data_IF_253114322483
#
_entry.id   IF_253114322483
#
_cell.length_a   1.000
_cell.length_b   1.000
_cell.length_c   1.000
_cell.angle_alpha   90.00
_cell.angle_beta   90.00
_cell.angle_gamma   90.00
#
_symmetry.space_group_name_H-M   'P 1'
#
loop_
_entity.id
_entity.type
_entity.pdbx_description
1 polymer ?
#
# COMPACT_ATOMS: atom_id res chain seq x y z
N UNK A 1 18.71 46.00 9.45
CA UNK A 1 17.65 45.06 9.59
C UNK A 1 17.58 43.77 9.99
N UNK A 2 17.45 42.38 10.87
CA UNK A 2 17.52 41.46 10.57
C UNK A 2 16.31 40.88 9.89
N UNK A 3 16.47 39.94 8.81
CA UNK A 3 15.67 39.54 7.94
C UNK A 3 15.07 38.36 8.82
N UNK A 4 13.67 38.58 9.47
CA UNK A 4 13.35 37.36 10.10
C UNK A 4 13.44 36.03 8.99
N UNK A 5 14.12 35.00 9.00
CA UNK A 5 13.98 34.12 8.22
C UNK A 5 12.45 33.15 8.80
N UNK A 6 11.92 33.46 8.18
CA UNK A 6 10.58 32.59 8.36
C UNK A 6 10.76 31.43 7.77
N UNK A 7 10.85 30.10 8.93
CA UNK A 7 10.83 28.34 8.85
C UNK A 7 9.74 27.97 8.57
N UNK A 8 9.00 27.42 7.20
CA UNK A 8 8.00 26.94 6.76
C UNK A 8 8.28 25.24 6.91
N UNK A 9 7.16 24.36 7.87
CA UNK A 9 7.56 23.26 7.00
C UNK A 9 6.27 23.01 5.83
N UNK A 10 7.17 22.46 4.78
CA UNK A 10 6.80 22.18 3.71
C UNK A 10 5.96 21.14 2.98
N UNK A 11 6.84 20.42 3.69
CA UNK A 11 6.57 18.66 3.66
C UNK A 11 6.99 18.18 4.96
N UNK A 12 5.91 17.34 5.02
CA UNK A 12 6.34 16.50 6.48
C UNK A 12 6.03 14.66 5.75
N UNK A 13 7.14 13.76 4.97
CA UNK A 13 7.04 12.67 4.95
C UNK A 13 6.43 11.56 6.18
N UNK A 14 6.20 10.54 5.97
CA UNK A 14 5.80 9.68 7.05
C UNK A 14 6.25 8.27 6.59
N UNK A 15 7.16 7.30 6.43
CA UNK A 15 6.81 6.17 6.01
C UNK A 15 6.28 5.02 6.60
N UNK A 16 5.83 4.37 5.85
CA UNK A 16 5.08 3.17 6.63
C UNK A 16 5.75 1.86 5.80
N UNK A 17 5.56 0.96 6.38
CA UNK A 17 6.06 -0.54 6.05
C UNK A 17 4.97 -1.29 5.32
N UNK A 18 4.55 -2.11 4.48
CA UNK A 18 3.52 -1.65 3.72
C UNK A 18 3.03 -3.13 4.33
N UNK A 19 4.39 -4.48 4.13
CA UNK A 19 4.06 -5.57 5.27
C UNK A 19 3.29 -5.72 6.32
N UNK A 20 3.69 -4.92 7.05
CA UNK A 20 3.32 -5.29 8.42
C UNK A 20 2.60 -3.17 9.31
N UNK A 21 2.32 -2.87 8.32
CA UNK A 21 1.28 -1.42 8.32
C UNK A 21 2.04 -0.13 9.35
N UNK A 22 3.27 -0.81 9.93
CA UNK A 22 3.97 0.00 10.89
C UNK A 22 5.13 1.16 10.33
N UNK A 23 5.26 2.33 11.25
CA UNK A 23 5.57 3.16 10.84
C UNK A 23 7.09 3.34 11.23
N UNK A 24 7.70 3.18 9.96
CA UNK A 24 9.32 3.26 9.64
C UNK A 24 9.95 4.25 10.73
N UNK A 25 10.34 3.81 11.91
CA UNK A 25 10.96 4.68 12.75
C UNK A 25 13.06 4.96 12.42
N UNK A 26 13.48 3.70 11.73
CA UNK A 26 14.56 3.63 11.57
C UNK A 26 15.55 4.82 10.65
N UNK A 27 16.63 5.03 11.40
CA UNK A 27 17.58 5.97 10.56
C UNK A 27 18.29 5.62 9.25
N UNK A 28 17.79 4.27 8.91
CA UNK A 28 18.63 4.10 8.00
C UNK A 28 18.24 4.16 6.12
N UNK A 29 16.82 4.75 6.13
CA UNK A 29 16.74 5.39 4.93
C UNK A 29 17.11 6.70 4.93
N UNK A 30 17.48 7.02 3.66
CA UNK A 30 17.78 8.23 3.38
C UNK A 30 16.61 8.81 1.77
N UNK A 31 15.85 9.97 2.62
CA UNK A 31 14.63 10.62 1.95
C UNK A 31 15.36 11.82 1.59
N UNK A 32 14.83 12.15 0.40
CA UNK A 32 14.86 13.37 0.06
C UNK A 32 14.16 14.38 -1.25
N UNK A 33 14.59 15.36 -1.31
CA UNK A 33 13.04 15.78 -2.33
C UNK A 33 14.10 17.27 -3.17
N UNK A 34 13.10 17.32 -4.46
CA UNK A 34 14.05 17.84 -5.53
C UNK A 34 14.08 18.95 -5.18
N UNK A 35 15.38 19.66 -4.80
CA UNK A 35 15.43 20.73 -4.62
C UNK A 35 15.64 21.52 -3.33
N UNK A 36 15.12 20.18 -1.93
CA UNK A 36 15.63 20.10 -1.07
C UNK A 36 16.74 20.20 -0.32
N UNK A 37 17.08 20.92 1.01
CA UNK A 37 18.04 20.59 1.94
C UNK A 37 17.82 19.13 2.73
N UNK A 38 18.52 18.70 3.37
CA UNK A 38 18.56 17.57 4.09
C UNK A 38 17.03 17.81 5.21
N UNK A 39 16.49 16.79 5.48
CA UNK A 39 15.27 16.89 6.10
C UNK A 39 15.78 17.16 7.86
N UNK A 40 14.83 17.51 8.25
CA UNK A 40 14.83 16.90 9.62
C UNK A 40 14.17 15.88 10.38
N UNK A 41 14.45 15.37 10.67
CA UNK A 41 14.38 13.70 11.17
C UNK A 41 13.46 13.97 12.72
N UNK A 42 12.33 13.22 12.81
CA UNK A 42 11.86 13.40 14.68
C UNK A 42 11.27 12.14 14.72
N UNK A 43 11.49 11.69 15.98
CA UNK A 43 11.38 10.44 16.60
C UNK A 43 10.16 10.11 15.82
N UNK A 44 9.46 10.45 15.99
CA UNK A 44 7.94 10.01 15.55
C UNK A 44 8.29 9.51 14.16
N UNK A 45 9.09 9.25 13.02
CA UNK A 45 9.19 9.21 11.93
C UNK A 45 9.08 9.65 11.17
N UNK A 46 8.81 11.50 11.59
CA UNK A 46 8.89 11.93 9.90
C UNK A 46 9.99 12.10 9.73
N UNK A 47 10.35 12.61 8.13
CA UNK A 47 11.04 13.53 7.69
C UNK A 47 10.64 14.93 6.95
N UNK A 48 11.19 15.81 7.74
CA UNK A 48 10.40 17.25 7.61
C UNK A 48 11.26 18.35 6.59
N UNK A 49 11.18 18.43 5.43
CA UNK A 49 11.94 19.51 4.09
C UNK A 49 10.88 20.49 4.83
N UNK A 50 11.82 21.86 5.14
CA UNK A 50 11.39 23.66 4.97
C UNK A 50 11.46 24.11 3.85
N UNK A 51 11.21 25.11 3.45
CA UNK A 51 11.17 25.99 2.42
C UNK A 51 11.55 25.48 1.47
N UNK A 52 10.33 24.15 0.75
CA UNK A 52 10.42 23.90 -0.76
C UNK A 52 9.87 24.94 -1.53
N UNK A 53 9.98 25.49 -2.34
CA UNK A 53 9.94 26.57 -3.00
C UNK A 53 9.25 26.32 -4.40
N UNK A 54 9.58 24.91 -4.79
CA UNK A 54 8.79 24.74 -6.32
C UNK A 54 7.63 24.32 -5.61
N UNK A 55 6.33 24.20 -6.52
CA UNK A 55 5.08 24.03 -6.63
C UNK A 55 5.12 22.62 -6.43
N UNK A 56 5.74 21.37 -7.23
CA UNK A 56 5.84 20.06 -6.93
C UNK A 56 6.87 19.67 -6.57
N UNK A 57 7.31 18.51 -5.96
CA UNK A 57 8.66 17.96 -5.40
C UNK A 57 8.46 16.00 -5.71
N UNK A 58 9.54 16.05 -6.34
CA UNK A 58 9.91 14.65 -6.31
C UNK A 58 10.50 14.14 -5.05
N UNK A 59 9.98 12.99 -4.14
CA UNK A 59 10.50 12.44 -3.11
C UNK A 59 11.12 11.15 -3.20
N UNK A 60 12.35 11.15 -3.12
CA UNK A 60 12.90 9.76 -3.12
C UNK A 60 13.50 9.10 -1.92
N UNK A 61 13.01 7.82 -1.50
CA UNK A 61 13.11 7.31 -0.70
C UNK A 61 14.52 5.87 -1.05
N UNK A 62 15.35 6.31 -0.48
CA UNK A 62 16.53 4.83 -0.47
C UNK A 62 16.84 4.38 0.83
N UNK A 63 17.17 2.67 0.87
CA UNK A 63 17.96 2.45 1.88
C UNK A 63 17.83 0.80 1.88
N UNK A 64 18.57 0.09 2.80
CA UNK A 64 18.21 -1.22 2.87
C UNK A 64 17.07 -1.78 3.65
N UNK A 65 16.55 -2.84 2.75
CA UNK A 65 15.53 -3.98 3.46
C UNK A 65 14.09 -3.48 2.39
N UNK A 66 14.48 -2.45 1.63
CA UNK A 66 12.79 -1.94 1.15
C UNK A 66 13.45 -1.77 -0.59
N UNK A 67 12.54 -1.52 -1.57
CA UNK A 67 12.85 -1.45 -2.81
C UNK A 67 12.92 0.55 -2.63
N UNK A 68 13.45 1.11 -3.64
CA UNK A 68 13.59 2.57 -3.90
C UNK A 68 12.06 2.81 -4.23
N UNK A 69 11.70 3.98 -3.71
CA UNK A 69 10.24 4.60 -3.65
C UNK A 69 10.61 5.75 -4.77
N UNK A 70 9.69 6.11 -5.94
CA UNK A 70 10.28 8.03 -6.21
C UNK A 70 8.51 8.53 -6.14
N UNK A 71 8.11 9.61 -5.87
CA UNK A 71 6.81 9.65 -5.53
C UNK A 71 7.10 11.42 -5.97
N UNK A 72 6.17 12.33 -6.98
CA UNK A 72 5.98 13.48 -7.13
C UNK A 72 4.68 14.20 -6.31
N UNK A 73 5.18 15.01 -5.89
CA UNK A 73 4.22 15.67 -4.56
C UNK A 73 3.98 16.63 -4.71
N UNK A 74 2.37 17.11 -5.33
CA UNK A 74 1.86 18.42 -5.33
C UNK A 74 1.60 19.29 -4.22
N UNK A 75 2.88 19.89 -4.02
CA UNK A 75 2.52 20.38 -2.86
C UNK A 75 2.12 21.53 -2.79
N UNK A 76 1.27 21.97 -3.75
CA UNK A 76 0.21 23.78 -3.68
C UNK A 76 -1.28 22.43 -3.36
N UNK A 77 -1.30 21.24 -3.16
CA UNK A 77 -2.76 20.85 -2.90
C UNK A 77 -2.70 20.00 -1.65
N UNK A 78 -1.51 20.11 -1.01
CA UNK A 78 -1.84 19.66 0.89
C UNK A 78 -2.06 20.94 1.40
N UNK A 79 -2.88 20.18 2.91
CA UNK A 79 -2.85 21.28 3.44
C UNK A 79 -1.55 21.72 4.42
N UNK A 80 -1.61 23.52 4.31
CA UNK A 80 -1.18 23.90 4.26
C UNK A 80 -0.41 23.86 6.33
N UNK A 81 -1.63 23.28 7.20
CA UNK A 81 -1.13 23.46 8.31
C UNK A 81 -0.75 22.00 8.90
N UNK A 82 -0.86 21.14 7.76
CA UNK A 82 -0.81 19.57 8.14
C UNK A 82 0.23 19.14 6.59
N UNK A 83 1.13 19.33 6.50
CA UNK A 83 1.75 19.53 5.00
C UNK A 83 2.13 18.00 5.22
N UNK A 84 1.66 16.93 5.68
CA UNK A 84 1.42 15.37 5.85
C UNK A 84 1.67 14.29 4.73
N UNK A 85 2.55 14.02 4.12
CA UNK A 85 2.24 13.12 2.59
C UNK A 85 2.69 11.76 3.47
N UNK A 86 2.09 10.25 3.42
CA UNK A 86 2.39 9.09 3.53
C UNK A 86 2.69 8.49 2.35
N UNK A 87 4.22 7.77 2.71
CA UNK A 87 4.43 6.87 1.65
C UNK A 87 4.72 5.49 2.71
N UNK A 88 4.27 4.31 1.12
CA UNK A 88 3.86 2.93 1.60
C UNK A 88 5.32 2.33 1.05
N UNK A 89 6.74 1.77 1.86
CA UNK A 89 7.68 1.36 1.21
C UNK A 89 7.28 -0.39 1.26
N UNK A 90 7.50 -0.79 -0.01
CA UNK A 90 7.54 -2.36 -0.29
C UNK A 90 8.71 -2.83 0.33
N UNK A 91 8.66 -3.97 1.07
CA UNK A 91 10.40 -5.12 1.64
C UNK A 91 11.09 -5.48 0.21
N UNK A 92 12.13 -5.31 0.13
CA UNK A 92 12.88 -6.12 -0.63
C UNK A 92 13.19 -7.49 -0.13
N UNK A 93 14.18 -8.60 -0.83
CA UNK A 93 14.53 -9.95 -0.52
C UNK A 93 15.53 -9.44 1.03
N UNK A 94 16.34 -8.38 0.89
CA UNK A 94 17.30 -8.35 2.35
C UNK A 94 16.17 -8.35 3.94
N UNK A 95 14.80 -7.50 3.87
CA UNK A 95 14.14 -7.46 4.13
C UNK A 95 14.30 -8.18 5.58
N UNK A 96 14.08 -8.17 6.78
CA UNK A 96 13.88 -9.48 8.12
C UNK A 96 12.69 -9.74 8.43
N UNK A 97 12.01 -10.90 7.72
CA UNK A 97 11.18 -11.45 7.97
C UNK A 97 10.49 -12.61 8.93
N UNK A 98 9.29 -11.98 9.58
CA UNK A 98 9.02 -12.50 11.03
C UNK A 98 9.19 -13.72 10.73
N UNK A 99 8.96 -14.58 11.63
CA UNK A 99 8.83 -16.35 12.06
C UNK A 99 7.39 -16.60 11.27
N UNK A 100 6.86 -17.52 9.91
CA UNK A 100 5.68 -17.35 9.86
C UNK A 100 4.81 -16.56 8.46
N UNK A 101 6.23 -16.11 8.37
CA UNK A 101 6.09 -14.94 6.77
C UNK A 101 6.11 -16.04 5.65
N UNK A 102 5.49 -16.13 4.59
CA UNK A 102 4.98 -16.32 3.21
C UNK A 102 5.87 -15.85 2.42
N UNK A 103 6.98 -16.13 1.30
CA UNK A 103 7.81 -15.30 0.62
C UNK A 103 7.26 -16.24 -0.96
N UNK A 104 6.56 -14.82 -1.75
CA UNK A 104 6.67 -15.22 -2.95
C UNK A 104 7.75 -14.30 -3.74
N UNK A 105 8.60 -14.99 -4.95
CA UNK A 105 8.81 -14.10 -6.34
C UNK A 105 7.83 -14.37 -7.44
N UNK A 106 7.41 -13.16 -7.79
CA UNK A 106 6.79 -12.65 -9.34
C UNK A 106 7.52 -12.21 -10.15
N UNK A 107 7.36 -12.99 -11.70
CA UNK A 107 8.15 -12.41 -12.52
C UNK A 107 7.21 -11.53 -13.26
N UNK A 108 6.74 -10.54 -13.61
CA UNK A 108 6.25 -9.47 -14.40
C UNK A 108 6.74 -8.92 -15.72
N UNK A 109 5.90 -8.85 -16.46
CA UNK A 109 6.17 -7.83 -17.52
C UNK A 109 6.10 -6.22 -17.25
N UNK A 110 6.50 -5.52 -17.66
CA UNK A 110 6.70 -3.99 -17.98
C UNK A 110 5.44 -3.08 -17.69
N UNK A 111 5.15 -2.42 -16.84
CA UNK A 111 3.67 -2.02 -16.22
C UNK A 111 2.18 -2.95 -15.41
N UNK A 112 2.92 -3.85 -15.92
CA UNK A 112 1.92 -4.93 -14.85
C UNK A 112 1.87 -4.71 -13.38
N UNK A 113 0.44 -5.11 -13.20
CA UNK A 113 0.66 -5.11 -11.42
C UNK A 113 -0.04 -7.06 -10.89
N UNK A 114 0.39 -6.63 -9.70
CA UNK A 114 -0.37 -7.66 -9.10
C UNK A 114 -0.24 -7.65 -7.21
N UNK A 115 -1.70 -7.61 -6.99
CA UNK A 115 -2.51 -7.93 -6.07
C UNK A 115 -2.33 -9.20 -5.49
N UNK A 116 -2.34 -9.47 -4.70
CA UNK A 116 -1.88 -10.85 -3.88
C UNK A 116 -2.77 -10.56 -2.32
N UNK A 117 -3.75 -11.81 -2.06
CA UNK A 117 -4.14 -12.01 -0.62
C UNK A 117 -4.68 -13.01 -0.57
N UNK A 118 -5.30 -13.20 0.97
CA UNK A 118 -5.51 -14.69 1.25
C UNK A 118 -6.77 -14.72 2.06
N UNK A 119 -7.92 -15.07 1.30
CA UNK A 119 -9.30 -15.40 1.67
C UNK A 119 -9.73 -15.81 2.72
N UNK A 120 -8.55 -17.01 3.36
CA UNK A 120 -8.52 -17.84 4.68
C UNK A 120 -7.34 -17.49 5.71
N UNK A 121 -7.09 -16.32 5.32
CA UNK A 121 -6.67 -15.44 6.41
C UNK A 121 -7.04 -14.42 7.79
N UNK A 122 -6.98 -14.82 8.76
CA UNK A 122 -7.44 -14.33 9.95
C UNK A 122 -7.33 -12.62 10.46
N UNK A 123 -6.55 -12.02 9.52
CA UNK A 123 -6.35 -10.22 9.72
C UNK A 123 -7.14 -9.89 8.81
N UNK A 124 -8.31 -10.45 8.30
CA UNK A 124 -9.51 -9.52 7.74
C UNK A 124 -9.89 -8.10 8.12
N UNK A 125 -10.14 -6.92 7.86
CA UNK A 125 -10.76 -6.55 8.67
C UNK A 125 -12.29 -5.90 8.24
N UNK A 126 -13.17 -5.72 9.26
CA UNK A 126 -14.18 -5.63 9.51
C UNK A 126 -14.94 -4.23 8.97
N UNK A 127 -15.95 -4.16 8.15
CA UNK A 127 -16.75 -2.78 8.39
C UNK A 127 -17.60 -2.53 9.11
N UNK A 128 -17.55 -1.09 9.57
CA UNK A 128 -18.82 -0.53 11.04
C UNK A 128 -19.92 -0.28 10.67
N UNK A 129 -19.93 -0.06 9.42
CA UNK A 129 -21.44 0.36 8.62
C UNK A 129 -21.61 -0.81 7.12
N UNK A 130 -23.11 -0.54 6.74
CA UNK A 130 -23.40 -0.76 5.35
C UNK A 130 -23.21 0.44 4.57
N UNK A 131 -22.51 0.05 3.45
CA UNK A 131 -22.39 0.93 2.40
C UNK A 131 -23.08 0.83 0.71
N UNK A 132 -23.36 1.53 0.03
CA UNK A 132 -24.20 1.91 -1.11
C UNK A 132 -22.72 1.66 -2.44
N UNK A 133 -23.22 0.92 -3.40
CA UNK A 133 -22.83 1.63 -4.67
C UNK A 133 -22.30 2.98 -5.00
N UNK A 134 -20.98 3.28 -4.95
CA UNK A 134 -20.48 5.05 -5.46
C UNK A 134 -20.25 5.87 -4.22
N UNK A 135 -20.09 4.55 -3.15
CA UNK A 135 -19.60 5.81 -1.64
C UNK A 135 -18.25 5.85 -1.93
N UNK A 136 -17.96 6.90 -1.26
CA UNK A 136 -16.41 7.37 -1.61
C UNK A 136 -15.57 7.57 -0.06
N UNK A 137 -16.27 6.52 0.56
CA UNK A 137 -15.69 6.39 2.27
C UNK A 137 -16.09 5.69 2.93
N UNK A 138 -15.80 4.87 3.93
CA UNK A 138 -15.26 3.39 4.25
C UNK A 138 -14.94 3.30 5.96
N UNK A 139 -15.36 3.18 6.46
CA UNK A 139 -15.82 2.72 8.01
C UNK A 139 -15.26 1.10 8.23
N UNK A 140 -14.02 1.25 9.45
CA UNK A 140 -13.11 -0.19 9.34
C UNK A 140 -12.97 -0.08 10.81
N UNK A 141 -13.34 -1.52 11.38
CA UNK A 141 -12.74 -1.99 12.63
C UNK A 141 -11.67 -2.20 12.68
N UNK A 142 -10.76 -0.97 13.31
CA UNK A 142 -8.94 -1.38 13.53
C UNK A 142 -8.93 -1.59 14.97
N UNK A 143 -8.33 -2.78 15.00
CA UNK A 143 -8.33 -3.76 16.33
C UNK A 143 -6.52 -3.28 16.89
N UNK A 144 -5.62 -2.51 16.04
CA UNK A 144 -4.44 -2.57 15.94
C UNK A 144 -3.39 -1.36 15.76
N UNK A 145 -2.76 -1.26 15.93
CA UNK A 145 -2.00 0.04 15.45
C UNK A 145 -1.32 0.14 13.84
N UNK A 146 -1.96 0.03 13.55
CA UNK A 146 -1.15 -0.66 11.87
C UNK A 146 -2.06 0.75 10.26
N UNK A 147 -1.24 1.40 10.61
CA UNK A 147 -1.36 2.58 9.49
C UNK A 147 -1.90 2.06 8.37
N UNK A 148 -2.98 2.55 8.21
CA UNK A 148 -4.03 1.91 6.92
C UNK A 148 -4.23 2.65 5.54
N UNK A 149 -3.41 4.01 5.56
CA UNK A 149 -3.66 5.44 4.61
C UNK A 149 -2.42 4.74 3.24
N UNK A 150 -3.68 4.91 2.18
CA UNK A 150 -2.46 4.25 0.89
C UNK A 150 -2.84 2.32 0.77
N UNK A 151 -3.17 2.19 2.02
CA UNK A 151 -3.22 0.31 1.80
C UNK A 151 -4.19 -0.30 0.76
N UNK A 152 -3.65 -1.13 -0.08
CA UNK A 152 -5.03 -1.84 -1.16
C UNK A 152 -5.44 -2.92 -0.28
N UNK A 153 -7.13 -2.79 -0.49
CA UNK A 153 -7.55 -3.75 0.44
C UNK A 153 -8.45 -4.39 -0.66
N UNK A 154 -8.76 -5.88 -0.77
CA UNK A 154 -10.02 -6.47 -1.51
C UNK A 154 -11.05 -6.73 -0.27
N UNK A 155 -12.27 -6.09 -0.53
CA UNK A 155 -13.63 -6.31 -0.38
C UNK A 155 -14.11 -7.27 -1.04
N UNK A 156 -14.53 -8.09 0.03
CA UNK A 156 -15.47 -9.05 -0.49
C UNK A 156 -17.34 -9.76 0.36
N UNK A 157 -18.34 -9.49 -0.16
CA UNK A 157 -19.39 -9.14 0.00
C UNK A 157 -19.87 -10.66 0.39
N UNK A 158 -20.96 -11.19 0.43
CA UNK A 158 -21.63 -12.64 0.39
C UNK A 158 -21.67 -13.05 -1.03
N UNK A 159 -22.46 -12.00 -1.60
CA UNK A 159 -22.86 -12.32 -3.16
C UNK A 159 -21.70 -12.69 -3.72
N UNK A 160 -20.46 -13.66 -3.59
CA UNK A 160 -19.32 -13.17 -4.51
C UNK A 160 -18.90 -12.04 -5.18
N UNK A 161 -19.24 -10.73 -4.73
CA UNK A 161 -19.24 -9.47 -5.06
C UNK A 161 -17.55 -9.37 -4.59
N UNK A 162 -16.53 -9.13 -5.37
CA UNK A 162 -15.46 -8.74 -5.20
C UNK A 162 -14.51 -7.49 -5.60
N UNK A 163 -14.40 -6.72 -5.10
CA UNK A 163 -13.46 -5.84 -5.65
C UNK A 163 -11.87 -5.02 -4.53
N UNK A 164 -10.96 -4.66 -5.70
CA UNK A 164 -9.75 -3.90 -5.03
C UNK A 164 -10.13 -2.70 -4.56
N UNK A 165 -9.70 -2.02 -2.97
CA UNK A 165 -10.04 -0.65 -3.14
C UNK A 165 -8.47 -0.06 -2.63
N UNK A 166 -8.89 0.76 -2.94
CA UNK A 166 -7.10 1.86 -2.21
C UNK A 166 -8.11 2.55 -0.97
N UNK A 167 -7.18 2.80 0.16
CA UNK A 167 -7.70 3.52 1.06
C UNK A 167 -7.12 4.65 1.23
N UNK A 168 -8.04 5.77 1.14
CA UNK A 168 -6.90 7.36 1.20
C UNK A 168 -7.33 7.86 2.31
N UNK A 169 -7.14 9.21 2.74
CA UNK A 169 -6.73 9.76 4.04
C UNK A 169 -7.74 9.62 4.65
N UNK A 170 -7.38 9.19 5.96
CA UNK A 170 -8.41 8.70 7.24
C UNK A 170 -9.23 10.39 7.34
N UNK A 171 -10.55 10.29 7.25
CA UNK A 171 -11.19 11.37 7.38
C UNK A 171 -11.64 11.76 8.78
N UNK A 172 -11.64 10.12 9.80
CA UNK A 172 -11.97 10.50 11.20
C UNK A 172 -10.75 8.99 11.72
N UNK A 173 -9.82 9.43 12.08
CA UNK A 173 -9.06 8.47 12.95
C UNK A 173 -9.31 7.18 13.72
N UNK A 174 -9.96 8.31 14.44
CA UNK A 174 -10.68 7.63 16.06
C UNK A 174 -11.53 6.28 15.08
N UNK A 175 -12.62 6.70 14.25
CA UNK A 175 -13.85 6.23 14.12
C UNK A 175 -13.36 5.02 12.91
N UNK A 176 -12.30 5.10 12.50
CA UNK A 176 -12.05 4.53 11.73
C UNK A 176 -12.16 4.66 9.78
N UNK A 177 -12.63 5.94 9.79
CA UNK A 177 -12.82 6.25 8.77
C UNK A 177 -11.83 6.67 7.77
N UNK A 178 -11.96 6.44 6.02
CA UNK A 178 -11.09 6.49 5.48
C UNK A 178 -11.76 7.00 4.22
N UNK A 179 -11.38 7.87 3.57
CA UNK A 179 -11.51 8.19 2.37
C UNK A 179 -11.06 7.00 1.41
N UNK A 180 -12.04 7.02 -0.18
CA UNK A 180 -10.94 6.12 -0.74
C UNK A 180 -10.43 6.63 -2.56
N UNK A 181 -9.84 6.35 -3.04
CA UNK A 181 -9.08 6.74 -3.71
C UNK A 181 -9.94 6.49 -5.52
N UNK A 182 -10.90 5.62 -5.23
CA UNK A 182 -11.70 5.18 -6.56
C UNK A 182 -13.18 4.61 -5.40
N UNK A 183 -14.38 5.45 -6.33
CA UNK A 183 -15.89 4.58 -5.14
C UNK A 183 -15.93 3.28 -5.23
N UNK A 184 -16.80 3.00 -4.44
CA UNK A 184 -17.25 1.43 -4.56
C UNK A 184 -17.76 1.20 -5.93
N UNK A 185 -17.63 0.04 -6.24
CA UNK A 185 -18.57 -0.63 -7.53
C UNK A 185 -19.78 -1.33 -7.12
N UNK A 186 -19.93 -1.58 -5.84
CA UNK A 186 -21.01 -2.48 -5.77
C UNK A 186 -21.25 -2.07 -4.14
N UNK A 187 -22.42 -2.40 -3.42
CA UNK A 187 -23.22 -2.51 -2.63
C UNK A 187 -22.51 -3.30 -1.44
N UNK A 188 -21.82 -2.99 -0.36
CA UNK A 188 -21.64 -4.12 1.03
C UNK A 188 -22.28 -4.28 2.54
N UNK A 189 -22.84 -4.99 2.95
CA UNK A 189 -23.40 -4.74 3.89
C UNK A 189 -22.29 -4.90 5.26
N UNK A 190 -22.47 -4.45 6.00
CA UNK A 190 -21.65 -4.46 7.51
C UNK A 190 -21.40 -6.10 8.05
N UNK A 191 -22.62 -6.84 8.13
CA UNK A 191 -22.39 -8.26 8.19
C UNK A 191 -22.14 -9.00 7.21
N UNK A 192 -21.03 -9.82 7.44
CA UNK A 192 -20.77 -10.54 6.18
C UNK A 192 -19.56 -10.53 5.61
N UNK A 193 -19.51 -9.43 5.32
CA UNK A 193 -18.70 -8.54 4.12
C UNK A 193 -16.84 -8.66 5.19
N UNK A 194 -16.00 -9.06 4.28
CA UNK A 194 -14.46 -9.21 4.56
C UNK A 194 -13.78 -8.48 4.03
N UNK A 195 -12.68 -7.68 4.63
CA UNK A 195 -11.83 -7.01 4.20
C UNK A 195 -10.27 -7.12 4.68
N UNK A 196 -9.37 -7.83 2.90
CA UNK A 196 -8.68 -8.48 3.00
C UNK A 196 -7.38 -7.68 2.76
N UNK A 197 -6.48 -7.39 3.33
CA UNK A 197 -5.43 -6.32 3.30
C UNK A 197 -4.44 -7.06 2.03
N UNK A 198 -4.19 -6.56 1.05
CA UNK A 198 -3.44 -6.73 -0.39
C UNK A 198 -2.21 -6.30 -0.18
N UNK A 199 -1.26 -7.75 -0.49
CA UNK A 199 0.02 -7.16 -0.83
C UNK A 199 0.11 -6.97 -2.11
N UNK A 200 1.29 -5.71 -2.73
CA UNK A 200 0.74 -5.27 -4.37
C UNK A 200 2.34 -4.45 -4.90
N UNK A 201 2.16 -5.31 -5.79
CA UNK A 201 3.34 -4.46 -6.57
C UNK A 201 2.47 -4.11 -7.79
N UNK A 202 3.58 -2.08 -8.31
CA UNK A 202 3.78 -2.12 -9.76
C UNK A 202 5.09 -2.57 -10.18
N UNK A 203 5.13 -3.10 -11.34
CA UNK A 203 6.41 -3.38 -12.21
C UNK A 203 6.33 -2.14 -12.87
N UNK A 204 7.57 -1.57 -13.01
CA UNK A 204 7.91 -0.60 -13.71
C UNK A 204 8.67 -0.71 -14.55
N UNK A 205 9.33 -1.80 -14.75
CA UNK A 205 10.29 -2.78 -15.92
C UNK A 205 9.70 -4.21 -15.87
N UNK A 206 9.90 -5.22 -16.73
CA UNK A 206 9.55 -6.62 -17.43
C UNK A 206 11.09 -7.17 -15.53
N UNK A 207 10.59 -8.26 -14.52
CA UNK A 207 11.48 -8.50 -13.74
C UNK A 207 10.97 -9.53 -12.71
N UNK A 208 11.99 -10.00 -11.81
CA UNK A 208 11.73 -10.54 -10.34
C UNK A 208 11.37 -9.40 -9.38
N UNK A 209 10.91 -9.65 -8.78
CA UNK A 209 10.01 -9.10 -7.77
C UNK A 209 9.58 -9.57 -6.63
N UNK A 210 10.18 -9.60 -5.49
CA UNK A 210 9.72 -10.17 -4.06
C UNK A 210 8.40 -9.29 -3.26
N UNK A 211 7.84 -10.36 -2.85
CA UNK A 211 6.69 -10.36 -1.87
C UNK A 211 6.93 -11.07 0.05
N UNK A 212 7.00 -10.37 0.71
CA UNK A 212 6.23 -10.74 1.71
C UNK A 212 4.97 -11.16 1.81
N UNK A 213 4.69 -12.08 2.58
CA UNK A 213 3.08 -12.47 2.51
C UNK A 213 2.89 -12.90 3.58
N UNK A 214 1.55 -12.01 4.74
CA UNK A 214 1.45 -12.66 5.84
C UNK A 214 0.46 -14.05 5.69
N UNK A 215 1.70 -15.51 6.44
CA UNK A 215 1.18 -16.45 6.27
C UNK A 215 -0.41 -17.03 7.08
N UNK A 216 -0.86 -15.96 7.76
CA UNK A 216 -1.88 -16.34 8.46
C UNK A 216 -1.49 -17.40 9.70
N UNK A 217 -0.17 -17.49 10.05
CA UNK A 217 -0.04 -18.45 11.54
C UNK A 217 -0.26 -19.88 10.19
N UNK A 218 -0.23 -20.08 9.03
CA UNK A 218 -0.11 -21.39 8.30
C UNK A 218 0.81 -21.86 7.79
N UNK A 219 1.30 -23.03 7.91
CA UNK A 219 1.98 -23.44 6.86
C UNK A 219 2.11 -23.80 5.79
N UNK A 220 1.25 -23.62 5.10
CA UNK A 220 0.38 -23.72 3.91
C UNK A 220 -0.63 -22.94 3.53
N UNK A 221 -1.14 -22.22 2.65
CA UNK A 221 -2.17 -21.40 2.15
C UNK A 221 -2.55 -21.19 0.78
N UNK A 222 -3.75 -20.91 0.52
CA UNK A 222 -4.14 -20.58 -1.11
C UNK A 222 -4.18 -19.18 -0.75
N UNK A 223 -3.53 -18.84 -1.92
CA UNK A 223 -3.16 -17.38 -2.24
C UNK A 223 -4.06 -17.06 -3.70
N UNK A 224 -4.69 -15.94 -3.44
CA UNK A 224 -5.53 -15.47 -4.93
C UNK A 224 -4.22 -13.95 -5.69
N UNK A 225 -3.68 -14.21 -6.48
CA UNK A 225 -3.36 -13.57 -7.29
C UNK A 225 -4.01 -13.22 -8.43
N UNK A 226 -4.14 -11.45 -8.22
CA UNK A 226 -5.12 -10.61 -9.28
C UNK A 226 -4.08 -9.78 -10.49
N UNK A 227 -3.82 -10.63 -11.47
CA UNK A 227 -2.69 -9.92 -12.63
C UNK A 227 -3.26 -8.76 -13.14
N UNK A 228 -2.59 -7.18 -13.54
CA UNK A 228 -3.53 -6.21 -14.28
C UNK A 228 -2.75 -5.91 -14.92
N UNK A 229 -2.91 -5.61 -16.14
CA UNK A 229 -2.03 -4.68 -17.47
C UNK A 229 -3.35 -4.23 -18.17
N UNK A 230 -3.23 -3.22 -18.92
CA UNK A 230 -3.58 -2.49 -19.79
C UNK A 230 -5.53 -2.66 -19.22
N UNK A 231 -6.11 -2.71 -18.22
CA UNK A 231 -7.06 -2.57 -17.51
C UNK A 231 -7.62 -4.04 -17.56
N UNK A 232 -7.11 -5.77 -18.29
CA UNK A 232 -7.58 -6.72 -18.51
C UNK A 232 -6.88 -6.80 -16.72
N UNK A 233 -7.73 -7.60 -16.09
CA UNK A 233 -7.50 -8.65 -14.79
C UNK A 233 -7.53 -9.53 -14.77
N UNK A 234 -6.20 -10.70 -14.66
CA UNK A 234 -6.87 -12.06 -14.48
C UNK A 234 -6.46 -12.86 -13.62
N UNK A 235 -6.97 -13.95 -12.65
CA UNK A 235 -7.01 -14.08 -11.40
C UNK A 235 -6.17 -16.17 -11.82
N UNK A 236 -5.84 -15.83 -10.57
CA UNK A 236 -4.84 -17.05 -10.54
C UNK A 236 -5.07 -17.78 -9.11
N UNK A 237 -4.77 -18.66 -8.79
CA UNK A 237 -4.92 -19.19 -7.77
C UNK A 237 -3.36 -20.26 -7.15
N UNK A 238 -2.92 -19.88 -6.23
CA UNK A 238 -1.55 -20.59 -6.04
C UNK A 238 -1.31 -21.45 -4.80
N UNK A 239 -1.05 -22.04 -4.35
CA UNK A 239 -0.80 -22.82 -3.23
C UNK A 239 0.62 -22.32 -2.41
N UNK A 240 0.43 -21.68 -1.65
CA UNK A 240 1.95 -21.77 -0.62
C UNK A 240 2.60 -22.13 0.14
N UNK A 241 4.10 -22.66 0.55
CA UNK A 241 4.36 -23.11 1.60
C UNK A 241 5.32 -21.94 2.47
N UNK A 242 5.42 -22.10 3.58
CA UNK A 242 6.52 -21.68 4.48
C UNK A 242 7.89 -22.57 3.86
N UNK A 243 9.16 -21.83 3.58
CA UNK A 243 10.17 -22.09 3.87
C UNK A 243 10.69 -22.83 1.85
N UNK A 244 9.90 -22.58 1.24
CA UNK A 244 9.87 -23.32 -0.07
C UNK A 244 9.97 -21.65 -0.49
N UNK A 245 10.92 -21.90 -1.88
CA UNK A 245 11.04 -20.80 -2.77
C UNK A 245 9.25 -20.69 -3.94
N UNK A 246 8.00 -19.70 -3.22
CA UNK A 246 7.37 -20.15 -3.82
C UNK A 246 7.25 -19.35 -4.94
N UNK A 247 6.95 -19.36 -6.07
CA UNK A 247 7.51 -18.63 -7.27
C UNK A 247 5.53 -18.47 -8.21
N UNK A 248 5.69 -17.18 -8.75
CA UNK A 248 4.69 -17.25 -10.09
C UNK A 248 5.30 -16.47 -11.20
N UNK A 249 4.82 -16.65 -12.77
CA UNK A 249 5.27 -15.99 -13.60
C UNK A 249 3.83 -16.13 -14.29
N UNK A 250 3.69 -14.52 -14.72
CA UNK A 250 3.11 -13.83 -15.48
C UNK A 250 3.45 -13.24 -16.93
N UNK A 251 2.53 -13.28 -17.75
CA UNK A 251 3.88 -13.34 -19.22
C UNK A 251 2.98 -11.96 -20.04
N UNK A 252 1.48 -11.69 -19.20
CA UNK A 252 0.86 -10.88 -19.47
C UNK A 252 -0.88 -11.72 -20.13
N UNK A 253 -1.53 -10.49 -20.35
CA UNK A 253 -2.84 -11.01 -20.46
C UNK A 253 -2.97 -12.73 -21.80
N UNK A 254 -3.65 -13.39 -21.31
CA UNK A 254 -3.89 -13.97 -22.65
C UNK A 254 -5.17 -13.65 -23.37
N UNK A 255 -4.85 -13.14 -24.58
CA UNK A 255 -5.84 -12.18 -24.94
C UNK A 255 -7.27 -13.55 -25.78
N UNK A 256 -6.05 -14.81 -26.00
CA UNK A 256 -7.83 -15.99 -26.15
C UNK A 256 -8.29 -16.32 -25.37
N UNK A 257 -8.40 -16.05 -24.20
CA UNK A 257 -9.32 -16.09 -22.94
C UNK A 257 -10.46 -15.17 -23.31
N UNK A 258 -10.39 -13.63 -23.15
CA UNK A 258 -11.02 -12.71 -23.15
C UNK A 258 -12.46 -12.83 -24.03
N UNK A 259 -12.40 -13.78 -24.66
CA UNK A 259 -13.75 -13.75 -25.42
C UNK A 259 -14.66 -14.72 -24.32
N UNK A 260 -15.49 -14.16 -23.82
CA UNK A 260 -17.18 -13.98 -23.21
C UNK A 260 -17.63 -13.28 -22.43
#
# INVERSE_FOLDING_TARGET
MRDSIHIRASLAVLLIDDFTGKIITSPSLRVTACGGRKPVRKPEGFWVFLNLTSPETEVAVDGPCYYSERQTIALKELDSANPVVRLRLKPDRTYKLPKGTLCMTAVLPKLASLMVFNEQGSDYKKLLADYEKGSKEISLYQGGKEELEGKICCIMGKKETKECIRLGKPKDRDKGIYLLDQTLKDSYKKIGTKIYPVSYIKAQDAGEYFLPLSGGGRAEAEYICLFEQDGIIEEQKIVMKEGRGNRIRWDGPDVKKIKR
#
